data_IF_047476194845
#
_entry.id   IF_047476194845
#
_cell.length_a   1.000
_cell.length_b   1.000
_cell.length_c   1.000
_cell.angle_alpha   90.00
_cell.angle_beta   90.00
_cell.angle_gamma   90.00
#
_symmetry.space_group_name_H-M   'P 1'
#
loop_
_entity.id
_entity.type
_entity.pdbx_description
1 polymer ?
#
# COMPACT_ATOMS: atom_id res chain seq x y z
N UNK A 1 -3.08 7.12 32.21
CA UNK A 1 -3.28 8.13 30.74
C UNK A 1 -2.09 8.20 29.78
N UNK A 2 -2.90 7.29 28.45
CA UNK A 2 -1.58 7.15 27.85
C UNK A 2 -2.34 8.82 26.79
N UNK A 3 -0.91 9.65 26.32
CA UNK A 3 -0.67 10.47 25.34
C UNK A 3 -0.57 10.04 23.90
N UNK A 4 -1.19 10.67 23.39
CA UNK A 4 -1.49 10.84 21.62
C UNK A 4 -0.20 10.34 21.13
N UNK A 5 -0.98 9.42 20.32
CA UNK A 5 -0.57 8.24 19.19
C UNK A 5 0.24 9.21 17.94
N UNK A 6 1.42 9.50 18.14
CA UNK A 6 2.15 10.11 17.02
C UNK A 6 1.99 9.52 15.69
N UNK A 7 1.60 10.29 14.87
CA UNK A 7 2.60 9.05 13.11
C UNK A 7 3.40 10.20 12.64
N UNK A 8 5.09 9.81 12.65
CA UNK A 8 5.69 10.48 12.16
C UNK A 8 6.21 10.53 10.70
N UNK A 9 6.95 11.35 10.13
CA UNK A 9 7.44 11.02 8.64
C UNK A 9 6.42 10.72 7.57
N UNK A 10 4.64 10.97 7.60
CA UNK A 10 3.79 11.62 6.76
C UNK A 10 4.33 11.29 4.90
N UNK A 11 4.85 10.82 4.64
CA UNK A 11 4.58 10.79 3.04
C UNK A 11 3.73 9.89 2.18
N UNK A 12 3.35 10.37 1.32
CA UNK A 12 2.65 9.19 0.42
C UNK A 12 2.93 8.21 -0.03
N UNK A 13 2.38 7.00 0.30
CA UNK A 13 2.54 5.77 0.68
C UNK A 13 2.16 4.68 -0.22
N UNK A 14 2.56 4.34 -1.48
CA UNK A 14 2.05 3.53 -2.77
C UNK A 14 1.84 2.12 -2.09
N UNK A 15 0.85 1.11 -2.19
CA UNK A 15 0.50 0.05 -2.05
C UNK A 15 0.01 -0.80 -2.58
N UNK A 16 0.36 -1.69 -2.98
CA UNK A 16 -0.66 -2.79 -4.12
C UNK A 16 -0.73 -3.91 -3.74
N UNK A 17 -1.95 -4.43 -4.14
CA UNK A 17 -2.65 -5.26 -2.88
C UNK A 17 -1.83 -7.16 -3.24
N UNK A 18 -1.42 -7.19 -2.05
CA UNK A 18 -0.67 -7.97 -1.26
C UNK A 18 0.64 -7.58 -0.34
N UNK A 19 0.52 -6.66 -0.44
CA UNK A 19 1.54 -5.87 0.14
C UNK A 19 0.98 -6.11 2.25
N UNK A 20 1.88 -5.70 2.76
CA UNK A 20 1.59 -4.84 4.36
C UNK A 20 1.89 -3.67 4.84
N UNK A 21 1.23 -3.09 4.77
CA UNK A 21 1.61 -1.72 5.79
C UNK A 21 2.01 -1.91 7.07
N UNK A 22 3.29 -1.62 7.55
CA UNK A 22 3.93 -1.42 8.99
C UNK A 22 3.50 -0.04 9.69
N UNK A 23 2.81 -0.31 10.22
CA UNK A 23 2.70 0.98 11.09
C UNK A 23 3.01 1.20 12.14
N UNK A 24 4.20 1.77 12.74
CA UNK A 24 5.13 2.22 13.85
C UNK A 24 4.37 3.62 14.46
N UNK A 25 4.02 3.26 15.90
CA UNK A 25 3.50 4.13 16.19
C UNK A 25 3.95 4.65 17.89
N UNK A 26 4.00 5.53 18.41
CA UNK A 26 5.27 6.01 19.08
C UNK A 26 3.90 7.01 20.22
N UNK A 27 4.09 6.29 21.41
CA UNK A 27 3.22 7.48 22.27
C UNK A 27 4.13 7.43 23.66
N UNK A 28 3.61 7.99 24.99
CA UNK A 28 3.74 8.27 26.20
C UNK A 28 2.96 7.48 26.79
N UNK A 29 3.10 6.50 27.83
CA UNK A 29 2.73 5.57 28.73
C UNK A 29 2.60 6.00 30.27
N UNK A 30 1.59 6.11 30.96
CA UNK A 30 1.72 6.34 32.66
C UNK A 30 0.20 5.45 33.05
N UNK A 31 0.92 4.85 34.09
CA UNK A 31 -0.22 3.48 34.33
C UNK A 31 -0.16 2.45 35.22
N UNK A 32 -0.39 1.80 35.33
CA UNK A 32 -0.56 0.10 36.19
C UNK A 32 -0.04 -0.49 34.41
N UNK A 33 1.08 -1.85 34.77
CA UNK A 33 1.15 -2.87 33.54
C UNK A 33 -0.37 -3.46 33.06
N UNK A 34 0.15 -3.32 32.16
CA UNK A 34 -1.55 -3.94 31.07
C UNK A 34 -1.40 -4.55 29.99
N UNK A 35 -2.07 -5.06 29.16
CA UNK A 35 -1.96 -5.76 27.56
C UNK A 35 -3.27 -4.63 27.08
N UNK A 36 -2.91 -4.36 25.88
CA UNK A 36 -3.93 -3.37 25.58
C UNK A 36 -3.73 -3.75 23.78
N UNK A 37 -4.83 -3.33 23.13
CA UNK A 37 -4.66 -3.38 21.31
C UNK A 37 -5.06 -2.47 21.02
N UNK A 38 -3.54 -2.60 20.16
CA UNK A 38 -3.47 -1.21 19.33
C UNK A 38 -3.91 -1.50 17.74
N UNK A 39 -5.02 -0.74 17.35
CA UNK A 39 -5.60 -0.56 16.45
C UNK A 39 -5.24 0.07 15.20
N UNK A 40 -5.18 -0.35 13.62
CA UNK A 40 -5.07 0.89 12.55
C UNK A 40 -6.01 0.38 11.57
N UNK A 41 -6.29 0.96 10.65
CA UNK A 41 -7.39 1.24 9.87
C UNK A 41 -6.69 1.79 8.61
N UNK A 42 -6.90 1.58 7.37
CA UNK A 42 -6.54 1.94 5.73
C UNK A 42 -8.38 2.57 5.76
N UNK A 43 -9.30 3.59 5.24
CA UNK A 43 -10.53 4.21 5.11
C UNK A 43 -10.19 5.10 4.43
N UNK A 44 -11.75 5.95 4.80
CA UNK A 44 -11.73 7.24 3.96
C UNK A 44 -12.58 8.03 5.16
N UNK A 45 -12.22 9.51 5.21
CA UNK A 45 -12.86 10.41 5.83
C UNK A 45 -14.51 10.43 5.38
N UNK A 46 -15.05 10.31 5.82
CA UNK A 46 -16.85 10.87 5.39
C UNK A 46 -17.19 11.32 6.16
N UNK A 47 -18.79 11.83 5.88
CA UNK A 47 -19.17 12.59 6.41
C UNK A 47 -20.31 12.22 7.77
N UNK A 48 -19.96 11.13 7.90
CA UNK A 48 -20.74 9.89 8.69
C UNK A 48 -19.47 9.65 10.13
N UNK A 49 -17.97 10.46 9.63
CA UNK A 49 -17.09 10.05 10.45
C UNK A 49 -16.02 8.98 9.45
N UNK A 50 -14.92 8.26 10.21
CA UNK A 50 -13.98 7.54 9.40
C UNK A 50 -14.83 5.81 8.91
N UNK A 51 -14.91 5.58 8.02
CA UNK A 51 -15.23 4.39 7.13
C UNK A 51 -13.89 3.37 7.33
N UNK A 52 -14.00 2.62 7.51
CA UNK A 52 -12.76 1.66 8.08
C UNK A 52 -12.88 0.74 7.35
N UNK A 53 -11.39 0.44 6.13
CA UNK A 53 -12.02 -0.98 5.43
C UNK A 53 -11.19 -2.16 5.21
N UNK A 54 -9.49 -1.62 5.80
CA UNK A 54 -8.62 -2.51 5.62
C UNK A 54 -8.25 -2.42 7.61
N UNK A 55 -8.13 -3.49 8.03
CA UNK A 55 -7.75 -3.13 9.75
C UNK A 55 -6.92 -4.12 9.85
N UNK A 56 -5.53 -3.95 10.85
CA UNK A 56 -4.77 -4.41 11.39
C UNK A 56 -5.06 -4.15 12.85
N UNK A 57 -4.28 -5.11 13.72
CA UNK A 57 -4.78 -5.27 15.10
C UNK A 57 -3.24 -5.71 15.88
N UNK A 58 -2.80 -5.56 16.83
CA UNK A 58 -1.65 -5.95 17.82
C UNK A 58 -2.25 -6.04 19.03
N UNK A 59 -2.02 -6.93 19.66
CA UNK A 59 -1.77 -6.98 21.27
C UNK A 59 -0.50 -6.52 21.58
N UNK A 60 -0.49 -5.52 22.95
CA UNK A 60 0.81 -4.66 22.65
C UNK A 60 0.67 -4.81 24.43
N UNK A 61 1.46 -5.74 25.09
CA UNK A 61 2.17 -5.03 26.50
C UNK A 61 2.69 -3.97 27.11
N UNK A 62 2.11 -3.18 27.88
CA UNK A 62 2.59 -2.10 28.50
C UNK A 62 3.28 -1.78 29.48
N UNK A 63 4.53 -1.32 29.80
CA UNK A 63 5.21 -1.76 31.33
C UNK A 63 4.29 -0.74 32.22
N UNK A 64 4.75 -1.64 33.32
CA UNK A 64 4.17 -0.27 35.03
C UNK A 64 4.83 1.27 34.68
N UNK A 65 3.82 2.14 34.94
CA UNK A 65 4.71 3.88 34.85
C UNK A 65 3.68 4.22 35.66
N UNK A 66 4.10 4.04 36.76
CA UNK A 66 2.84 5.09 37.90
C UNK A 66 3.33 6.07 37.83
N UNK A 67 5.08 7.08 38.54
CA UNK A 67 5.37 8.16 38.81
C UNK A 67 5.19 9.08 37.28
N UNK A 68 5.99 8.63 36.20
CA UNK A 68 6.18 9.44 34.73
C UNK A 68 5.85 8.22 33.84
N UNK A 69 5.96 9.60 32.56
CA UNK A 69 5.50 8.93 31.49
C UNK A 69 6.89 8.06 31.07
N UNK A 70 6.25 6.69 30.58
CA UNK A 70 7.45 6.10 29.64
C UNK A 70 7.48 6.07 28.14
N UNK A 71 7.65 6.61 27.44
CA UNK A 71 8.53 6.19 26.23
C UNK A 71 7.88 4.71 25.59
N UNK A 72 6.74 4.56 24.70
CA UNK A 72 6.05 3.23 24.20
C UNK A 72 6.37 3.36 22.30
N UNK A 73 6.94 2.12 21.59
CA UNK A 73 6.86 2.15 20.72
C UNK A 73 6.76 0.67 20.25
N UNK A 74 5.56 1.21 19.38
CA UNK A 74 4.63 -0.50 19.19
C UNK A 74 4.64 -0.57 17.81
N UNK A 75 4.04 -1.76 16.73
CA UNK A 75 3.54 -1.71 15.81
C UNK A 75 2.25 -2.66 16.18
N UNK A 76 1.93 -2.19 14.68
CA UNK A 76 0.55 -3.00 13.48
C UNK A 76 0.67 -3.01 12.46
N UNK A 77 0.59 -4.42 11.49
CA UNK A 77 0.29 -4.68 10.09
C UNK A 77 -1.07 -4.78 9.85
N UNK A 78 -1.03 -3.99 8.69
CA UNK A 78 -2.26 -4.06 7.95
C UNK A 78 -2.07 -4.68 6.90
N UNK A 79 -2.69 -5.64 6.08
CA UNK A 79 -2.79 -5.98 4.90
C UNK A 79 -3.35 -5.66 3.84
N UNK A 80 -2.90 -5.04 2.67
CA UNK A 80 -3.46 -4.85 1.78
C UNK A 80 -4.05 -6.19 0.86
N UNK A 81 -6.11 -6.08 0.99
CA UNK A 81 -6.72 -7.34 0.64
C UNK A 81 -7.25 -6.62 -0.67
N UNK A 82 -8.27 -7.01 -1.04
CA UNK A 82 -9.03 -6.94 -2.37
C UNK A 82 -10.37 -6.01 -1.46
N UNK A 83 -10.33 -5.74 -0.83
CA UNK A 83 -11.87 -5.84 -0.07
C UNK A 83 -11.36 -3.80 -0.11
N UNK A 84 -10.03 -3.63 -0.60
CA UNK A 84 -9.71 -1.64 -0.93
C UNK A 84 -9.74 -2.18 -2.20
N UNK A 85 -10.49 -0.85 -2.88
CA UNK A 85 -10.11 -0.73 -4.20
C UNK A 85 -8.72 0.00 -4.67
N UNK A 86 -8.24 0.32 -6.09
CA UNK A 86 -7.36 0.80 -6.55
C UNK A 86 -7.85 2.43 -6.17
N UNK A 87 -7.34 3.12 -6.00
CA UNK A 87 -7.16 4.46 -5.76
C UNK A 87 -6.05 5.15 -4.91
N UNK A 88 -6.52 6.65 -4.88
CA UNK A 88 -5.53 7.83 -4.22
C UNK A 88 -6.02 8.60 -3.40
N UNK A 89 -4.87 8.75 -1.99
CA UNK A 89 -5.79 9.92 -1.09
C UNK A 89 -6.52 8.70 -0.24
N UNK A 90 -6.47 7.68 0.16
CA UNK A 90 -6.87 6.86 1.29
C UNK A 90 -6.32 7.54 2.68
N UNK A 91 -6.70 7.51 3.93
CA UNK A 91 -6.32 7.94 4.84
C UNK A 91 -6.09 6.92 5.98
N UNK A 92 -5.32 7.32 7.09
CA UNK A 92 -5.07 6.27 7.95
C UNK A 92 -5.80 6.59 9.44
N UNK A 93 -6.07 5.75 9.93
CA UNK A 93 -6.48 5.82 11.95
C UNK A 93 -5.51 4.80 12.33
N UNK A 94 -5.27 5.52 13.40
CA UNK A 94 -4.56 4.52 14.67
C UNK A 94 -5.12 5.13 16.09
N UNK A 95 -5.45 3.76 16.45
CA UNK A 95 -5.80 4.03 18.14
C UNK A 95 -5.49 2.82 19.10
N UNK A 96 -5.63 2.78 20.49
CA UNK A 96 -5.76 2.29 21.56
C UNK A 96 -7.53 2.03 21.63
N UNK A 97 -7.83 0.82 21.18
CA UNK A 97 -9.31 0.36 20.97
C UNK A 97 -10.19 0.49 22.34
N UNK A 98 -8.85 0.11 23.63
CA UNK A 98 -10.03 0.52 24.67
C UNK A 98 -9.87 1.96 25.31
N UNK A 99 -9.63 2.67 24.59
CA UNK A 99 -9.74 4.17 24.71
C UNK A 99 -9.27 4.68 23.93
N UNK A 100 -10.12 4.39 22.61
CA UNK A 100 -10.22 5.27 21.07
C UNK A 100 -10.90 6.72 21.38
N UNK A 101 -11.39 7.41 22.48
CA UNK A 101 -12.11 8.28 23.00
C UNK A 101 -10.96 9.66 22.80
N UNK A 102 -9.48 9.02 23.38
CA UNK A 102 -8.39 9.66 23.45
C UNK A 102 -7.40 9.45 23.15
N UNK A 103 -7.17 8.42 22.29
CA UNK A 103 -5.68 8.11 21.93
C UNK A 103 -6.27 8.09 20.25
N UNK A 104 -7.49 7.99 19.67
CA UNK A 104 -7.51 8.26 18.19
C UNK A 104 -6.48 9.37 17.30
N UNK A 105 -6.30 8.94 16.61
CA UNK A 105 -5.14 9.79 15.46
C UNK A 105 -5.57 9.32 14.16
N UNK A 106 -5.71 10.57 12.96
CA UNK A 106 -5.89 10.62 11.80
C UNK A 106 -4.90 11.07 11.04
N UNK A 107 -4.61 10.46 9.77
CA UNK A 107 -3.87 11.39 9.10
C UNK A 107 -4.49 11.52 7.30
N UNK A 108 -4.81 11.81 6.96
CA UNK A 108 -5.47 12.24 5.43
C UNK A 108 -4.70 12.28 4.52
N UNK A 109 -5.28 11.46 3.24
CA UNK A 109 -4.77 11.74 2.08
C UNK A 109 -3.18 10.86 2.06
N UNK A 110 -2.58 9.57 2.65
CA UNK A 110 -1.28 9.46 3.02
C UNK A 110 -1.42 8.28 2.47
N UNK A 111 -2.25 7.47 1.66
CA UNK A 111 -2.03 6.32 1.11
C UNK A 111 -2.75 5.97 -0.45
N UNK A 112 -1.95 5.37 -0.95
CA UNK A 112 -2.36 5.35 -2.49
C UNK A 112 -2.57 3.85 -2.32
N UNK A 113 -3.78 2.90 -3.37
CA UNK A 113 -3.64 1.94 -3.32
C UNK A 113 -3.28 1.93 -4.67
N UNK A 114 -2.23 1.03 -5.74
CA UNK A 114 -2.13 0.83 -7.25
C UNK A 114 -2.99 -0.39 -7.51
N UNK A 115 -3.62 -0.49 -8.58
CA UNK A 115 -4.21 -1.53 -8.92
C UNK A 115 -3.12 -2.57 -9.36
N UNK A 116 -3.28 -4.09 -9.59
CA UNK A 116 -2.91 -4.87 -9.73
C UNK A 116 -1.78 -4.56 -10.24
N UNK A 117 -0.37 -5.22 -10.02
CA UNK A 117 0.60 -5.23 -11.05
C UNK A 117 0.46 -5.72 -12.46
N UNK A 118 0.93 -5.57 -13.55
CA UNK A 118 0.34 -5.82 -14.71
C UNK A 118 0.61 -7.20 -14.63
N UNK A 119 -0.10 -7.93 -15.23
CA UNK A 119 0.27 -9.63 -14.92
C UNK A 119 1.29 -9.91 -15.72
N UNK A 120 2.85 -10.87 -15.12
CA UNK A 120 3.74 -10.89 -15.92
C UNK A 120 3.68 -11.50 -16.91
N UNK A 121 2.46 -11.94 -17.95
CA UNK A 121 1.70 -12.21 -19.20
C UNK A 121 1.34 -10.91 -20.10
N UNK A 122 0.70 -9.87 -19.39
CA UNK A 122 0.56 -8.50 -19.69
C UNK A 122 2.04 -7.99 -20.33
N UNK A 123 2.58 -7.89 -18.51
CA UNK A 123 4.44 -7.29 -19.65
C UNK A 123 5.15 -7.94 -20.81
N UNK A 124 4.71 -8.93 -20.80
CA UNK A 124 5.35 -10.17 -22.16
C UNK A 124 5.08 -9.93 -22.95
N UNK A 125 3.60 -9.51 -23.10
CA UNK A 125 3.06 -9.11 -24.56
C UNK A 125 2.57 -8.17 -25.16
N UNK A 126 3.26 -7.09 -23.83
CA UNK A 126 3.36 -5.72 -24.49
C UNK A 126 4.70 -5.40 -25.14
N UNK A 127 5.89 -6.31 -24.66
CA UNK A 127 7.40 -6.61 -25.31
C UNK A 127 7.50 -7.66 -26.39
N UNK A 128 6.92 -8.39 -26.49
CA UNK A 128 6.57 -9.14 -27.95
C UNK A 128 5.97 -8.62 -28.95
N UNK A 129 4.72 -7.50 -28.95
CA UNK A 129 3.91 -7.11 -30.15
C UNK A 129 5.20 -6.55 -31.29
N UNK A 130 6.09 -5.20 -30.44
CA UNK A 130 7.09 -4.98 -31.14
C UNK A 130 8.29 -5.39 -31.95
N UNK A 131 8.32 -6.48 -31.16
CA UNK A 131 9.21 -7.80 -32.36
C UNK A 131 8.75 -8.58 -33.28
N UNK A 132 7.27 -8.48 -33.19
CA UNK A 132 6.52 -9.80 -33.71
C UNK A 132 6.22 -8.24 -34.89
N UNK A 133 6.40 -7.43 -34.82
CA UNK A 133 5.69 -6.26 -36.38
C UNK A 133 7.46 -6.35 -36.66
N UNK A 134 8.34 -6.03 -35.97
CA UNK A 134 10.10 -6.00 -37.00
C UNK A 134 10.05 -7.65 -37.41
N UNK A 135 9.34 -8.74 -37.31
CA UNK A 135 9.61 -9.92 -38.18
C UNK A 135 8.53 -9.94 -39.24
N UNK A 136 7.76 -9.56 -39.07
CA UNK A 136 6.71 -9.33 -40.43
C UNK A 136 6.90 -7.64 -41.07
N UNK A 137 7.60 -6.86 -40.50
CA UNK A 137 8.43 -5.95 -41.61
C UNK A 137 9.58 -6.66 -42.17
N UNK A 138 9.93 -7.14 -41.81
CA UNK A 138 11.48 -7.87 -42.27
C UNK A 138 10.85 -8.79 -43.57
N UNK A 139 10.01 -10.10 -43.69
CA UNK A 139 9.32 -10.35 -44.11
C UNK A 139 8.84 -9.87 -45.66
N UNK A 140 8.03 -8.70 -45.31
CA UNK A 140 7.68 -7.61 -46.39
C UNK A 140 8.57 -6.97 -46.79
N UNK A 141 9.83 -6.79 -46.45
CA UNK A 141 10.41 -5.98 -47.40
C UNK A 141 11.13 -7.14 -47.88
N UNK A 142 11.77 -8.33 -47.69
CA UNK A 142 12.01 -9.42 -48.31
C UNK A 142 11.29 -9.98 -49.44
N UNK A 143 9.81 -9.98 -48.98
CA UNK A 143 8.94 -9.71 -50.05
C UNK A 143 8.59 -9.09 -51.60
N UNK A 144 8.96 -7.57 -51.33
CA UNK A 144 9.27 -6.76 -52.30
C UNK A 144 10.81 -6.40 -53.13
N UNK A 145 11.57 -7.40 -52.52
CA UNK A 145 13.15 -7.30 -52.89
C UNK A 145 13.36 -8.78 -53.68
N UNK A 146 12.46 -9.18 -53.97
CA UNK A 146 12.35 -10.91 -54.62
C UNK A 146 11.61 -10.65 -56.54
N UNK A 147 12.25 -9.84 -56.95
CA UNK A 147 11.62 -10.12 -59.21
C UNK A 147 12.89 -9.14 -59.52
N UNK A 148 14.03 -9.78 -59.62
CA UNK A 148 14.45 -9.75 -61.29
C UNK A 148 15.97 -10.74 -61.18
N UNK A 149 15.30 -12.17 -61.91
CA UNK A 149 16.63 -12.76 -62.45
C UNK A 149 16.15 -13.03 -63.33
N UNK A 150 16.52 -12.65 -64.79
CA UNK A 150 17.30 -13.52 -66.24
C UNK A 150 16.10 -13.46 -67.17
N UNK A 151 16.68 -12.70 -68.01
CA UNK A 151 16.25 -13.02 -69.67
C UNK A 151 17.04 -11.97 -70.26
N UNK A 152 17.42 -11.94 -71.44
CA UNK A 152 18.22 -13.04 -72.43
C UNK A 152 18.99 -12.93 -73.15
N UNK A 153 19.40 -13.12 -74.14
CA UNK A 153 20.40 -13.44 -75.61
C UNK A 153 20.79 -12.09 -76.23
N UNK A 154 21.90 -11.97 -76.61
CA UNK A 154 22.50 -12.15 -77.83
C UNK A 154 24.52 -12.72 -77.79
#
# INVERSE_FOLDING_TARGET
>A
MLHVIALEDLQVVQLAIGDTLRLVVNFGYKGPQQRLTLYAAIGSLGFFGFDEILVGQASIDLPESLDEFTPCEYSVDIRVTNDISSGIGYDLMAKIKEHQSETEVRVENVIDITGNPPSPWTQMLGSMLPLMMMLAMVSLVSKAGGSEEGAETV
#
